data_IF_150120658940
#
_entry.id   IF_150120658940
#
_cell.length_a   1.000
_cell.length_b   1.000
_cell.length_c   1.000
_cell.angle_alpha   90.00
_cell.angle_beta   90.00
_cell.angle_gamma   90.00
#
_symmetry.space_group_name_H-M   'P 1'
#
loop_
_entity.id
_entity.type
_entity.pdbx_description
1 polymer ?
#
# COMPACT_ATOMS: atom_id res chain seq x y z
N UNK A 1 22.90 -1.54 -13.80
CA UNK A 1 21.69 -1.33 -14.80
C UNK A 1 20.81 -2.60 -14.35
N UNK A 2 19.41 -2.67 -14.14
CA UNK A 2 18.89 -3.86 -14.16
C UNK A 2 18.32 -4.66 -15.09
N UNK A 3 19.09 -4.56 -16.67
CA UNK A 3 19.11 -5.06 -17.82
C UNK A 3 17.16 -5.00 -18.88
N UNK A 4 16.66 -3.95 -18.45
CA UNK A 4 15.43 -4.25 -18.98
C UNK A 4 15.26 -2.81 -20.65
N UNK A 5 15.37 -3.68 -20.96
CA UNK A 5 15.61 -3.43 -22.77
C UNK A 5 13.71 -2.75 -22.79
N UNK A 6 13.66 -1.81 -23.90
CA UNK A 6 12.78 -0.97 -24.54
C UNK A 6 11.97 -2.08 -25.16
N UNK A 7 12.29 -3.44 -25.96
CA UNK A 7 11.47 -4.36 -26.38
C UNK A 7 11.48 -5.29 -25.58
N UNK A 8 11.24 -5.39 -24.45
CA UNK A 8 11.33 -6.04 -23.07
C UNK A 8 9.71 -5.63 -22.89
N UNK A 9 10.03 -3.95 -22.42
CA UNK A 9 8.61 -3.51 -22.37
C UNK A 9 7.38 -3.72 -23.16
N UNK A 10 7.98 -3.77 -24.59
CA UNK A 10 6.83 -3.24 -25.69
C UNK A 10 5.80 -4.77 -25.58
N UNK A 11 6.37 -6.14 -25.27
CA UNK A 11 5.99 -7.07 -25.09
C UNK A 11 4.88 -7.39 -23.88
N UNK A 12 5.43 -6.66 -22.57
CA UNK A 12 4.86 -6.94 -21.50
C UNK A 12 3.59 -5.72 -21.37
N UNK A 13 2.36 -6.64 -21.12
CA UNK A 13 1.20 -6.10 -20.36
C UNK A 13 0.62 -5.52 -19.37
N UNK A 14 0.03 -4.43 -18.60
CA UNK A 14 0.11 -4.74 -17.17
C UNK A 14 -0.79 -5.37 -16.83
N UNK A 15 -1.88 -6.12 -17.56
CA UNK A 15 -2.81 -7.27 -16.67
C UNK A 15 -3.10 -7.92 -17.79
N UNK A 16 -2.02 -9.34 -17.46
CA UNK A 16 -2.60 -11.02 -18.94
C UNK A 16 -4.58 -10.94 -18.84
N UNK A 17 -5.04 -10.67 -18.08
CA UNK A 17 -6.52 -10.67 -17.92
C UNK A 17 -7.63 -9.34 -17.67
N UNK A 18 -8.49 -9.27 -17.96
CA UNK A 18 -9.25 -8.40 -17.70
C UNK A 18 -10.00 -8.45 -16.50
N UNK A 19 -10.16 -7.51 -15.16
CA UNK A 19 -10.67 -7.73 -13.99
C UNK A 19 -12.12 -8.64 -14.58
N UNK A 20 -12.99 -8.14 -15.05
CA UNK A 20 -13.96 -8.76 -15.53
C UNK A 20 -14.66 -8.51 -16.78
N UNK A 21 -16.30 -8.47 -17.46
CA UNK A 21 -16.49 -8.90 -18.91
C UNK A 21 -16.62 -7.36 -19.15
N UNK A 22 -17.21 -6.45 -18.01
CA UNK A 22 -17.74 -4.91 -17.68
C UNK A 22 -16.47 -4.15 -17.72
N UNK A 23 -15.20 -4.59 -16.93
CA UNK A 23 -14.51 -3.37 -16.68
C UNK A 23 -12.75 -4.46 -16.96
N UNK A 24 -12.53 -3.51 -17.93
CA UNK A 24 -11.25 -4.37 -18.42
C UNK A 24 -10.20 -3.84 -17.59
N UNK A 25 -9.63 -2.92 -17.07
CA UNK A 25 -8.93 -2.89 -15.11
C UNK A 25 -9.76 -1.66 -14.54
N UNK A 26 -9.61 -1.64 -13.58
CA UNK A 26 -9.85 -1.10 -12.40
C UNK A 26 -8.61 0.60 -12.34
N UNK A 27 -7.24 0.07 -12.54
CA UNK A 27 -6.15 1.20 -13.08
C UNK A 27 -6.72 1.79 -14.41
N UNK A 28 -6.81 2.89 -13.99
CA UNK A 28 -6.21 4.03 -15.18
C UNK A 28 -4.79 3.94 -15.88
N UNK A 29 -4.63 2.74 -16.54
CA UNK A 29 -2.98 2.43 -17.31
C UNK A 29 -2.59 3.45 -18.46
N UNK A 30 -3.22 4.19 -18.96
CA UNK A 30 -3.27 4.92 -19.93
C UNK A 30 -2.43 5.93 -18.98
N UNK A 31 -3.04 6.90 -18.12
CA UNK A 31 -2.29 7.82 -17.96
C UNK A 31 -0.40 7.69 -17.01
N UNK A 32 -0.64 6.27 -16.52
CA UNK A 32 0.79 5.56 -16.66
C UNK A 32 1.68 5.30 -17.97
N UNK A 33 1.02 4.71 -18.87
CA UNK A 33 1.54 4.57 -20.33
C UNK A 33 1.81 6.33 -20.39
N UNK A 34 1.39 7.30 -20.63
CA UNK A 34 1.65 8.59 -20.99
C UNK A 34 2.55 9.55 -20.24
N UNK A 35 2.79 8.87 -18.93
CA UNK A 35 3.93 9.57 -18.05
C UNK A 35 4.49 8.53 -17.46
N UNK A 36 5.12 7.66 -18.52
CA UNK A 36 5.95 6.45 -18.50
C UNK A 36 7.50 7.24 -18.62
N UNK A 37 8.35 6.43 -18.10
CA UNK A 37 9.47 6.43 -18.16
C UNK A 37 10.76 6.93 -19.68
N UNK A 38 9.63 6.28 -20.72
CA UNK A 38 10.03 6.67 -22.43
C UNK A 38 9.47 7.77 -22.56
N UNK A 39 8.81 8.74 -21.42
CA UNK A 39 8.16 9.91 -22.18
C UNK A 39 8.38 10.72 -21.26
N UNK A 40 8.75 10.58 -20.24
CA UNK A 40 9.35 11.60 -18.84
C UNK A 40 10.74 11.99 -18.74
N UNK A 41 11.31 12.49 -18.21
CA UNK A 41 12.97 12.42 -17.43
C UNK A 41 12.82 11.37 -16.52
N UNK A 42 13.60 10.38 -16.69
CA UNK A 42 13.99 9.09 -15.04
C UNK A 42 14.63 9.66 -14.20
N UNK A 43 15.61 10.71 -14.59
CA UNK A 43 15.97 12.15 -13.24
C UNK A 43 14.97 13.31 -12.83
N UNK A 44 15.60 12.84 -10.83
CA UNK A 44 15.24 14.42 -10.76
C UNK A 44 15.72 15.14 -10.05
N UNK A 45 15.63 16.30 -9.76
CA UNK A 45 16.16 16.98 -8.27
C UNK A 45 15.90 16.59 -7.08
N UNK A 46 16.21 16.72 -5.76
CA UNK A 46 15.51 16.70 -4.44
C UNK A 46 14.61 17.59 -4.57
N UNK A 47 13.76 17.22 -3.62
CA UNK A 47 12.96 18.29 -3.45
C UNK A 47 12.77 18.26 -1.93
N UNK A 48 11.97 19.68 -1.15
CA UNK A 48 12.02 19.81 0.28
C UNK A 48 10.82 18.50 0.41
N UNK A 49 10.89 18.20 1.54
CA UNK A 49 10.36 16.99 2.18
C UNK A 49 9.64 17.41 3.61
N UNK A 50 8.45 17.57 4.31
CA UNK A 50 8.16 17.68 5.11
C UNK A 50 8.24 17.03 6.05
N UNK A 51 8.37 15.57 6.03
CA UNK A 51 8.86 14.38 7.15
C UNK A 51 10.13 13.92 6.66
N UNK A 52 10.76 14.07 8.33
CA UNK A 52 12.11 13.93 8.45
C UNK A 52 12.42 11.97 8.30
N UNK A 53 13.12 11.80 7.69
CA UNK A 53 13.24 9.82 7.76
C UNK A 53 14.34 9.61 7.86
N UNK A 54 14.95 8.79 8.44
CA UNK A 54 15.79 7.68 8.38
C UNK A 54 16.78 7.56 7.18
N UNK A 55 15.57 7.23 5.93
CA UNK A 55 16.15 7.07 4.80
C UNK A 55 15.11 8.14 4.26
N UNK A 56 15.78 8.88 3.54
CA UNK A 56 14.67 10.16 2.18
C UNK A 56 15.41 9.60 0.95
N UNK A 57 14.73 8.72 0.05
CA UNK A 57 14.68 9.07 -1.35
C UNK A 57 13.84 10.01 -2.09
N UNK A 58 14.72 11.13 -2.12
CA UNK A 58 13.87 12.28 -2.82
C UNK A 58 14.55 12.30 -4.34
N UNK A 59 13.59 12.56 -5.41
CA UNK A 59 14.36 12.64 -7.13
C UNK A 59 14.88 11.68 -7.23
N UNK A 60 15.94 11.66 -7.95
CA UNK A 60 17.22 10.82 -8.03
C UNK A 60 18.19 10.73 -6.76
N UNK A 61 18.28 11.40 -5.93
CA UNK A 61 19.10 11.58 -4.47
C UNK A 61 18.31 10.60 -3.25
N UNK A 62 19.65 10.28 -2.67
CA UNK A 62 19.15 9.50 -1.51
C UNK A 62 20.00 9.38 -0.06
N UNK A 63 19.59 9.93 0.59
CA UNK A 63 20.24 10.44 2.13
C UNK A 63 19.41 9.01 3.44
N UNK A 64 20.84 8.99 4.27
CA UNK A 64 21.11 7.75 5.04
C UNK A 64 21.00 8.70 6.34
N UNK A 65 20.19 8.29 7.42
CA UNK A 65 20.24 8.46 8.79
C UNK A 65 19.64 7.31 9.69
N UNK A 66 20.41 6.18 9.67
CA UNK A 66 20.16 5.35 10.34
C UNK A 66 19.92 4.79 11.57
N UNK A 67 19.01 4.41 12.08
CA UNK A 67 19.07 4.26 13.63
C UNK A 67 20.43 2.94 13.83
N UNK A 68 20.88 2.78 15.22
CA UNK A 68 21.68 2.21 15.95
C UNK A 68 21.05 0.41 15.68
N UNK A 69 21.19 -0.16 14.89
CA UNK A 69 20.96 -1.48 14.50
C UNK A 69 20.19 -1.49 13.39
N UNK A 70 20.65 -0.70 12.19
CA UNK A 70 19.89 -0.95 11.24
C UNK A 70 21.34 -0.63 10.15
N UNK A 71 21.23 -1.84 9.39
CA UNK A 71 22.25 -1.64 8.15
C UNK A 71 22.16 -1.39 6.94
N UNK A 72 23.07 -0.55 6.39
CA UNK A 72 22.67 -0.38 4.70
C UNK A 72 23.80 -1.28 3.77
N UNK A 73 23.19 -1.57 2.95
CA UNK A 73 23.48 -2.57 1.81
C UNK A 73 23.27 -1.84 -0.22
N UNK A 74 23.19 -2.23 -0.73
CA UNK A 74 22.80 -2.06 -2.26
C UNK A 74 22.41 -3.34 -2.61
N UNK A 75 21.02 -3.15 -3.34
CA UNK A 75 20.77 -4.40 -4.16
C UNK A 75 18.93 -4.72 -3.57
N UNK A 76 18.73 -5.64 -3.66
CA UNK A 76 17.36 -6.27 -3.76
C UNK A 76 17.22 -7.78 -3.25
N UNK A 77 16.09 -7.87 -2.45
CA UNK A 77 15.92 -9.24 -2.22
C UNK A 77 15.13 -10.58 -3.41
N UNK A 78 15.05 -9.43 -4.41
CA UNK A 78 14.90 -10.83 -5.87
C UNK A 78 13.76 -10.97 -5.85
N UNK A 79 12.50 -10.55 -4.79
CA UNK A 79 10.81 -10.95 -4.59
C UNK A 79 10.44 -10.24 -6.25
N UNK A 80 10.76 -9.23 -6.65
CA UNK A 80 10.17 -9.19 -7.92
C UNK A 80 11.29 -8.87 -8.94
N UNK A 81 10.47 -9.35 -10.11
CA UNK A 81 11.16 -9.10 -11.12
C UNK A 81 11.02 -7.82 -12.70
N UNK A 82 11.33 -7.85 -13.39
CA UNK A 82 11.10 -6.62 -14.19
C UNK A 82 9.87 -7.37 -15.44
N UNK A 83 10.11 -8.56 -15.58
CA UNK A 83 9.07 -9.17 -16.66
C UNK A 83 7.71 -9.52 -16.19
N UNK A 84 7.64 -9.13 -15.00
CA UNK A 84 6.46 -9.87 -13.94
C UNK A 84 5.10 -8.91 -14.88
N UNK A 85 5.27 -7.54 -15.20
CA UNK A 85 4.09 -6.88 -15.72
C UNK A 85 4.72 -5.22 -16.25
N UNK A 86 4.18 -4.69 -17.00
CA UNK A 86 4.55 -3.32 -17.97
C UNK A 86 5.01 -2.42 -17.23
N UNK A 87 4.23 -2.44 -15.74
CA UNK A 87 4.31 -1.27 -14.54
C UNK A 87 5.94 -1.67 -13.77
N UNK A 88 5.98 -2.67 -13.83
CA UNK A 88 7.19 -3.21 -13.22
C UNK A 88 8.57 -3.15 -14.12
N UNK A 89 8.50 -3.43 -15.16
CA UNK A 89 9.12 -3.45 -16.13
C UNK A 89 9.80 -1.56 -16.57
N UNK A 90 8.67 -1.10 -16.24
CA UNK A 90 8.86 0.63 -16.52
C UNK A 90 9.58 1.20 -14.92
N UNK A 91 9.27 0.30 -13.84
CA UNK A 91 10.37 0.44 -12.37
C UNK A 91 11.87 0.04 -12.64
N UNK A 92 11.82 -0.96 -13.14
CA UNK A 92 13.10 -1.26 -13.10
C UNK A 92 14.02 -0.58 -14.35
N UNK A 93 13.32 -0.27 -15.56
CA UNK A 93 13.98 0.42 -16.86
C UNK A 93 14.21 1.91 -15.84
N UNK A 94 13.34 2.63 -15.01
CA UNK A 94 14.00 3.77 -14.74
C UNK A 94 15.16 3.92 -13.21
N UNK A 95 14.84 2.34 -12.60
CA UNK A 95 15.98 2.32 -11.28
C UNK A 95 17.33 2.81 -11.15
N UNK A 96 17.35 3.49 -10.87
CA UNK A 96 18.78 3.81 -11.04
C UNK A 96 19.48 2.82 -9.84
N UNK A 97 19.22 2.84 -8.60
CA UNK A 97 19.66 1.58 -7.53
C UNK A 97 18.60 1.94 -6.60
N UNK A 98 19.08 0.37 -5.93
CA UNK A 98 18.21 -0.24 -4.99
C UNK A 98 18.74 -0.51 -3.70
N UNK A 99 18.15 -0.11 -2.44
CA UNK A 99 18.61 -0.21 -1.20
C UNK A 99 18.59 -1.23 -0.34
N UNK A 100 18.75 -2.11 0.21
CA UNK A 100 18.95 -3.12 1.04
C UNK A 100 19.06 -2.83 3.19
N UNK A 101 17.62 -2.67 3.49
CA UNK A 101 17.88 -2.39 5.24
C UNK A 101 18.05 -3.57 5.61
N UNK A 102 18.47 -3.88 6.77
CA UNK A 102 18.93 -5.09 7.46
C UNK A 102 19.14 -4.56 9.04
N UNK A 103 17.79 -4.97 9.76
CA UNK A 103 17.26 -4.62 11.11
C UNK A 103 18.02 -5.80 12.02
N UNK A 104 18.99 -5.63 12.61
CA UNK A 104 19.71 -6.47 13.76
C UNK A 104 19.49 -6.31 14.87
N UNK A 105 18.50 -5.65 15.64
CA UNK A 105 18.11 -5.84 16.66
C UNK A 105 16.57 -4.82 17.35
N UNK A 106 16.03 -5.13 17.96
CA UNK A 106 14.63 -4.28 18.09
C UNK A 106 15.12 -2.77 18.10
N UNK A 107 14.38 -2.12 17.14
CA UNK A 107 13.98 -0.78 17.05
C UNK A 107 12.81 0.14 18.04
N UNK A 108 13.08 0.42 18.96
CA UNK A 108 11.87 1.30 19.85
C UNK A 108 11.48 2.63 19.41
N UNK A 109 12.61 3.06 18.71
CA UNK A 109 11.60 4.20 17.72
C UNK A 109 11.83 3.74 16.04
N UNK A 110 10.75 4.26 15.43
CA UNK A 110 10.41 4.37 14.12
C UNK A 110 11.09 4.19 12.94
N UNK A 111 11.50 3.29 12.08
CA UNK A 111 12.34 3.23 10.92
C UNK A 111 11.62 4.13 9.86
N UNK A 112 11.76 5.04 9.62
CA UNK A 112 11.12 6.29 8.68
C UNK A 112 11.85 5.88 7.29
N UNK A 113 10.84 5.77 6.46
CA UNK A 113 11.30 5.53 5.01
C UNK A 113 10.64 6.79 4.65
N UNK A 114 11.36 7.70 3.66
CA UNK A 114 10.37 8.52 3.16
C UNK A 114 10.83 8.30 1.49
N UNK A 115 9.90 8.44 0.39
CA UNK A 115 10.32 8.38 -0.62
C UNK A 115 9.18 9.78 -1.64
N UNK A 116 10.21 10.48 -2.17
CA UNK A 116 9.48 11.68 -2.64
C UNK A 116 10.13 12.42 -3.91
N UNK A 117 8.53 12.76 -4.73
CA UNK A 117 9.03 13.15 -5.85
C UNK A 117 8.45 14.80 -5.87
N UNK A 118 9.12 15.48 -6.15
CA UNK A 118 8.76 16.65 -6.55
C UNK A 118 8.38 17.19 -7.55
N UNK A 119 9.21 16.87 -8.55
CA UNK A 119 9.40 17.34 -10.06
C UNK A 119 8.37 16.55 -11.20
N UNK A 120 8.34 16.65 -12.30
CA UNK A 120 7.43 16.08 -13.98
C UNK A 120 8.83 15.39 -14.04
N UNK A 121 8.53 14.21 -13.11
CA UNK A 121 9.86 13.05 -14.02
C UNK A 121 9.33 11.90 -13.70
N UNK A 122 9.08 10.41 -14.56
CA UNK A 122 9.32 9.67 -13.76
C UNK A 122 10.39 8.58 -12.84
N UNK A 123 10.19 8.52 -11.91
CA UNK A 123 11.53 8.34 -10.62
C UNK A 123 10.55 6.98 -10.53
N UNK A 124 12.14 5.73 -9.89
CA UNK A 124 11.69 4.75 -9.53
C UNK A 124 12.41 4.79 -8.00
N UNK A 125 12.18 3.89 -6.80
CA UNK A 125 12.68 3.87 -5.82
C UNK A 125 12.49 2.73 -5.32
N UNK A 126 13.58 1.70 -4.87
CA UNK A 126 13.20 0.17 -4.50
C UNK A 126 14.34 0.28 -3.05
N UNK A 127 12.95 -0.19 -2.17
CA UNK A 127 13.83 -0.24 -1.20
C UNK A 127 13.51 -1.97 -0.48
N UNK A 128 14.69 -3.07 0.14
CA UNK A 128 14.82 -4.00 0.78
C UNK A 128 14.56 -4.02 2.02
N UNK A 129 14.48 -4.52 2.60
CA UNK A 129 14.03 -4.80 4.37
C UNK A 129 14.21 -6.28 4.64
N UNK A 130 14.84 -6.36 5.35
CA UNK A 130 15.34 -7.43 6.27
C UNK A 130 15.45 -7.71 7.80
N UNK A 131 14.17 -8.51 8.12
CA UNK A 131 14.24 -8.12 9.68
C UNK A 131 13.82 -9.98 9.91
N UNK A 132 14.85 -10.16 11.11
CA UNK A 132 15.60 -11.76 11.53
C UNK A 132 15.41 -11.44 12.58
N UNK A 133 14.77 -12.74 13.81
CA UNK A 133 14.91 -12.34 15.53
C UNK A 133 14.56 -10.61 16.05
N UNK A 134 13.60 -10.04 15.27
CA UNK A 134 13.34 -8.80 16.08
C UNK A 134 12.10 -7.82 16.02
N UNK A 135 11.89 -7.00 16.64
CA UNK A 135 10.87 -6.43 16.46
C UNK A 135 11.42 -4.71 16.20
N UNK A 136 10.34 -4.55 15.42
CA UNK A 136 10.16 -2.77 14.81
C UNK A 136 9.12 -2.39 14.33
N UNK A 137 9.10 -1.31 14.71
CA UNK A 137 7.98 -0.35 14.34
C UNK A 137 8.39 0.78 12.60
N UNK A 138 7.91 0.09 11.54
CA UNK A 138 8.18 1.19 10.15
C UNK A 138 6.89 1.94 9.91
N UNK A 139 7.56 3.02 9.55
CA UNK A 139 6.58 4.12 8.96
C UNK A 139 7.40 4.35 7.21
N UNK A 140 6.34 4.22 6.53
CA UNK A 140 6.52 4.59 4.56
C UNK A 140 5.82 5.85 4.68
N UNK A 141 6.75 6.77 4.00
CA UNK A 141 6.26 7.89 3.44
C UNK A 141 5.68 7.90 1.95
N UNK A 142 4.94 7.51 1.24
CA UNK A 142 5.16 7.38 -0.10
C UNK A 142 4.43 8.66 -0.88
N UNK A 143 5.15 10.13 -1.17
CA UNK A 143 4.68 10.69 -1.43
C UNK A 143 5.08 11.43 -3.17
N UNK A 144 4.03 11.95 -4.08
CA UNK A 144 4.33 12.31 -4.96
C UNK A 144 3.73 13.57 -5.84
N UNK A 145 4.42 14.92 -5.80
CA UNK A 145 3.72 16.33 -6.05
C UNK A 145 3.61 16.41 -7.46
N UNK A 146 4.23 15.50 -8.27
CA UNK A 146 4.14 15.43 -10.04
C UNK A 146 4.45 14.35 -10.52
N UNK A 147 4.67 14.72 -11.95
CA UNK A 147 5.14 13.01 -12.52
C UNK A 147 4.16 12.20 -12.55
N UNK A 148 5.15 10.51 -12.33
CA UNK A 148 4.83 9.55 -12.08
C UNK A 148 5.62 8.57 -10.91
N UNK A 149 5.51 8.45 -9.71
CA UNK A 149 6.39 8.20 -8.74
C UNK A 149 5.82 6.44 -8.82
N UNK A 150 7.09 5.54 -8.98
CA UNK A 150 6.88 4.41 -8.37
C UNK A 150 8.36 3.96 -7.32
N UNK A 151 7.42 3.18 -6.44
CA UNK A 151 7.65 2.88 -5.08
C UNK A 151 7.54 1.07 -5.10
N UNK A 152 9.10 0.57 -4.84
CA UNK A 152 9.02 -1.06 -4.77
C UNK A 152 9.56 -0.93 -3.33
N UNK A 153 8.63 -1.86 -2.35
CA UNK A 153 9.09 -2.46 -1.11
C UNK A 153 9.47 -3.90 -1.13
N UNK A 154 10.57 -4.26 -1.03
CA UNK A 154 10.51 -5.86 -0.62
C UNK A 154 10.70 -5.89 0.84
N UNK A 155 9.93 -6.88 1.46
CA UNK A 155 10.09 -7.46 2.90
C UNK A 155 10.64 -9.22 3.55
N UNK A 156 11.66 -9.63 4.18
CA UNK A 156 11.73 -10.40 4.61
C UNK A 156 11.79 -11.10 6.17
N UNK A 157 10.48 -11.19 6.70
CA UNK A 157 10.66 -11.13 8.05
C UNK A 157 10.89 -12.58 8.26
N UNK A 158 11.62 -12.89 9.52
CA UNK A 158 11.62 -14.34 10.00
C UNK A 158 11.81 -14.48 11.35
N UNK A 159 11.08 -14.97 12.14
CA UNK A 159 10.59 -14.94 14.02
C UNK A 159 10.64 -12.95 13.58
N UNK A 160 9.67 -12.26 13.05
CA UNK A 160 10.29 -11.05 13.57
C UNK A 160 8.85 -10.29 13.63
N UNK A 161 8.68 -9.45 14.71
CA UNK A 161 7.12 -8.41 14.94
C UNK A 161 7.38 -7.56 14.54
N UNK A 162 6.67 -6.89 13.33
CA UNK A 162 6.84 -5.82 12.83
C UNK A 162 5.34 -4.93 12.72
N UNK A 163 5.44 -3.49 12.91
CA UNK A 163 4.44 -2.80 13.03
C UNK A 163 4.63 -1.75 11.52
N UNK A 164 4.03 -1.97 10.79
CA UNK A 164 4.30 -1.10 9.55
C UNK A 164 3.27 -0.06 9.14
N UNK A 165 3.44 0.96 8.92
CA UNK A 165 2.61 2.31 8.48
C UNK A 165 2.97 3.14 7.25
N UNK A 166 1.60 2.82 6.72
CA UNK A 166 2.02 3.00 5.22
C UNK A 166 1.09 4.32 5.01
N UNK A 167 1.92 5.61 4.33
CA UNK A 167 1.00 6.70 4.69
C UNK A 167 1.30 7.08 2.61
N UNK A 168 0.23 7.23 1.94
CA UNK A 168 0.41 7.45 0.79
C UNK A 168 -0.30 8.93 0.09
N UNK A 169 0.31 9.91 0.16
CA UNK A 169 0.28 11.25 0.01
C UNK A 169 0.17 11.67 -1.59
N UNK A 170 -0.37 11.84 -2.65
CA UNK A 170 -0.31 12.10 -3.96
C UNK A 170 -0.58 13.37 -4.33
N UNK A 171 -0.34 13.89 -5.30
CA UNK A 171 -1.10 14.86 -6.61
C UNK A 171 -0.64 14.85 -7.89
N UNK A 172 0.50 13.69 -8.06
CA UNK A 172 0.78 13.06 -9.19
C UNK A 172 0.62 11.96 -8.98
N UNK A 173 1.07 10.92 -10.39
CA UNK A 173 0.74 9.42 -10.90
C UNK A 173 1.67 8.87 -9.25
N UNK A 174 1.07 7.49 -8.68
CA UNK A 174 1.77 6.70 -7.90
C UNK A 174 1.67 5.61 -8.30
N UNK A 175 2.59 5.04 -8.68
CA UNK A 175 2.96 3.02 -8.19
C UNK A 175 3.45 2.78 -7.23
N UNK A 176 2.74 2.47 -6.29
CA UNK A 176 3.19 1.08 -4.98
C UNK A 176 3.14 -0.07 -5.24
N UNK A 177 4.51 -1.06 -4.80
CA UNK A 177 4.57 -2.10 -4.74
C UNK A 177 5.07 -2.37 -3.12
N UNK A 178 4.38 -3.21 -2.39
CA UNK A 178 5.08 -3.88 -1.36
C UNK A 178 4.88 -5.10 -1.35
N UNK A 179 5.77 -6.11 -1.17
CA UNK A 179 5.88 -7.48 -1.58
C UNK A 179 6.79 -8.22 -0.12
N UNK A 180 6.28 -9.29 0.95
CA UNK A 180 6.50 -9.43 1.85
C UNK A 180 6.64 -11.12 1.83
N UNK A 181 7.40 -11.54 2.22
CA UNK A 181 7.93 -12.91 2.82
C UNK A 181 7.36 -13.14 4.44
N UNK A 182 6.63 -13.76 5.05
CA UNK A 182 7.05 -13.69 6.61
C UNK A 182 7.01 -15.56 6.47
N UNK A 183 8.05 -15.78 6.92
CA UNK A 183 8.85 -16.80 7.80
C UNK A 183 7.86 -17.66 9.10
N UNK A 184 8.59 -18.32 9.14
CA UNK A 184 7.68 -19.40 10.67
C UNK A 184 7.55 -18.02 11.82
N UNK A 185 6.37 -18.17 12.44
CA UNK A 185 5.90 -17.07 13.98
C UNK A 185 6.31 -15.68 13.59
N UNK A 186 6.70 -15.20 12.34
CA UNK A 186 6.84 -13.90 12.04
C UNK A 186 5.10 -12.90 12.04
N UNK A 187 5.50 -12.20 13.03
CA UNK A 187 3.73 -11.30 12.58
C UNK A 187 3.97 -9.91 12.09
N UNK A 188 2.93 -9.47 11.39
CA UNK A 188 3.65 -8.17 10.47
C UNK A 188 1.75 -7.62 11.11
N UNK A 189 2.02 -6.92 11.92
CA UNK A 189 0.77 -5.80 11.97
C UNK A 189 0.89 -4.46 10.58
N UNK A 190 0.18 -4.17 9.72
CA UNK A 190 0.24 -3.64 9.06
C UNK A 190 -1.13 -2.70 8.75
N UNK A 191 -1.20 -0.88 8.70
CA UNK A 191 -1.77 -0.10 8.62
C UNK A 191 -1.12 0.71 7.22
N UNK A 192 -2.45 0.69 5.70
CA UNK A 192 -2.11 1.69 5.04
C UNK A 192 -3.24 2.54 4.79
N UNK A 193 -3.25 3.91 5.06
CA UNK A 193 -3.37 4.91 4.49
C UNK A 193 -2.59 5.48 3.10
N UNK A 194 -3.93 5.73 1.97
CA UNK A 194 -3.40 6.27 0.70
C UNK A 194 -4.50 6.68 0.15
N UNK A 195 -4.24 8.31 -0.51
CA UNK A 195 -5.06 9.49 -0.83
C UNK A 195 -4.09 10.06 -1.58
N UNK A 196 -5.05 10.51 -2.89
CA UNK A 196 -4.58 11.80 -3.64
C UNK A 196 -3.96 11.10 -4.91
N UNK A 197 -3.40 12.53 -5.47
CA UNK A 197 -2.46 11.82 -7.21
C UNK A 197 -3.75 12.17 -8.28
N UNK A 198 -3.48 12.17 -9.84
CA UNK A 198 -4.41 11.79 -10.69
C UNK A 198 -4.77 10.61 -10.52
N UNK A 199 -4.36 9.58 -10.34
CA UNK A 199 -4.31 8.05 -9.95
C UNK A 199 -3.03 7.56 -9.03
N UNK A 200 -3.43 6.89 -8.30
CA UNK A 200 -3.00 5.85 -7.21
C UNK A 200 -3.11 4.38 -7.61
N UNK A 201 -2.00 3.56 -8.01
CA UNK A 201 -2.48 2.26 -7.72
C UNK A 201 -1.39 1.62 -7.01
N UNK A 202 -1.80 0.99 -6.22
CA UNK A 202 -0.92 0.93 -3.94
C UNK A 202 -1.70 -1.06 -4.41
N UNK A 203 -0.34 -1.23 -4.39
CA UNK A 203 -0.86 -2.97 -4.01
C UNK A 203 0.19 -3.14 -3.22
N UNK A 204 0.10 -4.28 -2.02
CA UNK A 204 0.51 -5.18 -1.09
C UNK A 204 0.21 -6.44 -1.40
N UNK A 205 1.90 -7.11 -1.36
CA UNK A 205 1.31 -8.77 -1.64
C UNK A 205 2.38 -8.85 -0.07
N UNK A 206 1.38 -9.81 0.51
CA UNK A 206 1.91 -11.11 1.69
C UNK A 206 1.74 -12.22 1.37
N UNK A 207 3.36 -12.96 1.56
CA UNK A 207 3.42 -14.26 1.61
C UNK A 207 3.30 -14.91 2.75
N UNK A 208 2.55 -15.84 3.66
CA UNK A 208 2.66 -16.26 4.37
C UNK A 208 3.37 -17.93 4.68
N UNK A 209 4.79 -17.60 4.49
CA UNK A 209 5.69 -18.80 4.01
C UNK A 209 5.51 -20.04 4.85
N UNK A 210 5.61 -19.46 6.02
CA UNK A 210 6.30 -20.34 7.45
C UNK A 210 5.29 -20.28 8.33
N UNK A 211 5.26 -21.75 8.80
CA UNK A 211 4.19 -22.32 10.10
C UNK A 211 4.15 -20.74 10.81
N UNK A 212 2.57 -21.00 11.91
CA UNK A 212 2.15 -19.89 12.74
C UNK A 212 2.42 -18.72 12.03
N UNK A 213 3.01 -17.90 10.84
CA UNK A 213 2.92 -16.80 10.40
C UNK A 213 1.43 -15.76 10.45
N UNK A 214 1.74 -14.72 11.07
CA UNK A 214 0.83 -14.16 11.24
C UNK A 214 0.68 -12.28 10.36
N UNK A 215 -0.44 -12.18 9.81
CA UNK A 215 -0.72 -11.05 9.05
C UNK A 215 -2.09 -10.18 10.07
N UNK A 216 -1.74 -8.84 9.76
CA UNK A 216 -3.38 -8.39 10.58
C UNK A 216 -3.57 -7.01 9.79
N UNK A 217 -3.60 -6.98 8.78
CA UNK A 217 -3.52 -5.56 7.28
C UNK A 217 -5.24 -4.97 7.38
N UNK A 218 -4.55 -3.57 7.78
CA UNK A 218 -5.59 -2.77 7.87
C UNK A 218 -5.56 -1.49 6.45
N UNK A 219 -6.26 -0.94 5.94
CA UNK A 219 -6.41 -0.51 4.62
C UNK A 219 -7.04 0.85 4.90
N UNK A 220 -7.12 1.90 4.05
CA UNK A 220 -7.98 3.13 4.35
C UNK A 220 -7.56 4.15 2.83
N UNK A 221 -8.28 3.52 1.70
CA UNK A 221 -7.77 3.93 0.39
C UNK A 221 -8.96 5.50 0.41
N UNK A 222 -8.78 6.40 0.03
CA UNK A 222 -9.40 8.11 0.13
C UNK A 222 -9.21 8.47 -1.19
N UNK A 223 -10.13 8.46 -2.01
CA UNK A 223 -10.43 9.26 -3.55
C UNK A 223 -10.96 10.61 -3.28
N UNK A 224 -11.06 11.82 -3.50
CA UNK A 224 -11.54 12.94 -3.81
C UNK A 224 -10.78 13.85 -5.34
N UNK A 225 -11.78 13.58 -6.12
CA UNK A 225 -11.81 14.04 -7.02
C UNK A 225 -10.59 13.36 -8.04
N UNK A 226 -10.58 11.72 -7.35
CA UNK A 226 -9.10 11.20 -8.31
C UNK A 226 -9.52 9.77 -8.06
N UNK A 227 -8.86 9.25 -8.14
CA UNK A 227 -8.37 7.77 -8.29
C UNK A 227 -7.63 6.93 -7.63
N UNK A 228 -7.96 6.18 -7.12
CA UNK A 228 -7.06 5.20 -6.37
C UNK A 228 -7.82 3.49 -5.94
N UNK A 229 -6.56 2.55 -6.62
CA UNK A 229 -7.02 1.51 -6.46
C UNK A 229 -5.86 1.05 -5.61
N UNK A 230 -6.56 0.37 -4.51
CA UNK A 230 -6.11 -0.25 -3.85
C UNK A 230 -5.89 -1.95 -3.82
N UNK A 231 -4.88 -2.79 -3.95
CA UNK A 231 -4.95 -4.43 -4.24
C UNK A 231 -4.28 -4.56 -3.56
N UNK A 232 -4.83 -5.33 -2.37
CA UNK A 232 -4.19 -6.36 -1.28
C UNK A 232 -4.56 -7.78 -1.37
N UNK A 233 -3.04 -8.47 -2.05
CA UNK A 233 -3.02 -10.45 -2.23
C UNK A 233 -2.49 -10.82 -0.69
N UNK A 234 -3.22 -12.16 -0.05
CA UNK A 234 -2.47 -12.68 0.70
C UNK A 234 -2.38 -14.21 0.27
N UNK A 235 -1.25 -14.89 0.50
CA UNK A 235 -0.78 -15.64 -0.03
C UNK A 235 -0.54 -16.97 1.30
N UNK A 236 -0.91 -18.07 1.92
CA UNK A 236 -1.00 -18.49 2.68
C UNK A 236 -0.25 -20.18 2.74
N UNK A 237 0.93 -20.46 2.89
CA UNK A 237 1.20 -21.60 2.54
C UNK A 237 1.78 -22.35 3.98
N UNK A 238 1.86 -21.97 4.93
CA UNK A 238 2.42 -21.89 6.17
C UNK A 238 0.96 -22.64 7.25
N UNK A 239 1.50 -23.60 7.86
CA UNK A 239 0.40 -24.76 8.55
C UNK A 239 0.02 -23.40 9.57
N UNK A 240 -1.05 -23.77 10.21
CA UNK A 240 -1.55 -22.76 11.13
C UNK A 240 -1.13 -21.25 10.82
N UNK A 241 -1.15 -20.71 9.63
CA UNK A 241 -1.18 -19.58 9.69
C UNK A 241 -2.24 -18.65 9.61
N UNK A 242 -2.09 -17.64 9.88
CA UNK A 242 -3.30 -16.54 10.30
C UNK A 242 -3.74 -15.08 9.28
N UNK A 243 -4.21 -14.66 9.00
CA UNK A 243 -4.15 -13.74 8.43
C UNK A 243 -5.75 -12.85 8.50
N UNK A 244 -5.88 -11.62 8.33
CA UNK A 244 -7.33 -10.44 8.12
C UNK A 244 -6.97 -9.78 7.85
N UNK A 245 -7.63 -9.57 6.49
CA UNK A 245 -7.62 -7.85 5.99
C UNK A 245 -8.86 -7.10 6.12
N UNK A 246 -8.76 -6.17 6.61
CA UNK A 246 -10.12 -5.15 6.59
C UNK A 246 -9.60 -4.23 6.02
N UNK A 247 -10.56 -3.46 5.02
CA UNK A 247 -10.22 -2.38 3.84
C UNK A 247 -10.96 -1.72 4.29
N UNK A 248 -11.35 -0.13 4.69
CA UNK A 248 -12.58 0.51 4.60
C UNK A 248 -11.99 1.99 3.39
N UNK A 249 -12.53 1.87 2.79
CA UNK A 249 -12.40 2.98 1.56
C UNK A 249 -13.56 4.07 1.27
N UNK A 250 -13.16 5.00 1.20
CA UNK A 250 -14.47 6.70 1.26
C UNK A 250 -13.86 7.02 -0.42
N UNK A 251 -15.17 7.30 -0.67
CA UNK A 251 -15.26 7.96 -2.21
C UNK A 251 -15.72 9.76 -2.37
N UNK A 252 -14.87 10.36 -2.36
CA UNK A 252 -15.72 11.86 -2.58
C UNK A 252 -15.48 12.99 -4.20
N UNK A 253 -16.55 13.80 -4.23
CA UNK A 253 -16.21 14.96 -5.12
C UNK A 253 -15.81 14.25 -6.48
N UNK A 254 -16.88 12.75 -6.77
CA UNK A 254 -16.67 12.35 -8.60
C UNK A 254 -15.25 11.57 -7.89
N UNK A 255 -14.91 11.25 -6.90
CA UNK A 255 -13.88 10.25 -6.91
C UNK A 255 -14.09 9.15 -7.29
N UNK A 256 -12.75 8.25 -7.20
CA UNK A 256 -13.17 6.58 -7.44
C UNK A 256 -12.21 5.52 -6.22
N UNK A 257 -12.87 4.70 -6.08
CA UNK A 257 -11.80 4.06 -4.85
C UNK A 257 -12.32 2.82 -5.35
N UNK A 258 -11.09 1.88 -5.42
CA UNK A 258 -11.55 0.41 -5.68
C UNK A 258 -10.50 -0.04 -4.47
N UNK A 259 -11.14 -1.48 -3.71
CA UNK A 259 -10.67 -2.23 -2.63
C UNK A 259 -10.50 -3.50 -3.22
N UNK A 260 -9.65 -4.39 -4.00
CA UNK A 260 -9.52 -5.61 -4.84
C UNK A 260 -8.14 -6.48 -4.59
N UNK A 261 -8.28 -7.43 -4.33
CA UNK A 261 -7.19 -9.08 -4.30
C UNK A 261 -7.79 -9.77 -3.63
N UNK A 262 -6.54 -10.65 -3.47
CA UNK A 262 -7.19 -12.56 -3.21
C UNK A 262 -6.64 -12.79 -1.89
N UNK A 263 -7.28 -12.94 -0.85
CA UNK A 263 -6.62 -14.03 -0.26
C UNK A 263 -6.97 -15.99 -0.74
N UNK A 264 -5.46 -16.15 -0.80
CA UNK A 264 -5.33 -17.52 -1.38
C UNK A 264 -4.43 -18.65 -0.04
N UNK A 265 -5.52 -19.67 0.02
CA UNK A 265 -4.92 -20.77 1.15
C UNK A 265 -4.69 -21.95 0.12
N UNK A 266 -3.56 -22.26 0.56
CA UNK A 266 -2.85 -22.96 -0.52
C UNK A 266 -2.77 -24.48 0.17
N UNK A 267 -3.09 -25.91 -0.45
CA UNK A 267 -3.11 -27.41 0.12
C UNK A 267 -2.26 -27.55 1.06
N UNK A 268 -1.02 -26.89 1.03
CA UNK A 268 -0.17 -26.81 2.70
C UNK A 268 -0.28 -26.43 3.57
N UNK A 269 -1.30 -25.35 3.50
CA UNK A 269 -1.51 -24.49 4.60
C UNK A 269 -2.57 -24.84 5.56
N UNK A 270 -2.82 -26.09 6.40
CA UNK A 270 -3.27 -27.10 7.13
C UNK A 270 -3.17 -26.25 8.34
N UNK A 271 -5.53 -26.18 8.96
CA UNK A 271 -5.29 -25.80 10.23
C UNK A 271 -5.15 -24.16 10.15
N UNK A 272 -5.17 -23.52 8.75
CA UNK A 272 -4.57 -21.78 8.77
C UNK A 272 -6.14 -21.28 8.72
N UNK A 273 -6.27 -19.85 9.14
CA UNK A 273 -7.58 -19.04 9.16
C UNK A 273 -7.02 -17.78 8.09
N UNK A 274 -8.11 -17.63 7.82
CA UNK A 274 -8.69 -15.96 6.66
C UNK A 274 -9.07 -15.80 6.47
N UNK A 275 -9.04 -13.87 6.47
CA UNK A 275 -10.79 -13.32 6.83
C UNK A 275 -9.77 -11.67 5.78
N UNK A 276 -11.00 -11.46 4.85
CA UNK A 276 -11.02 -10.34 4.04
C UNK A 276 -12.33 -9.76 4.21
N UNK A 277 -12.23 -8.27 4.63
CA UNK A 277 -13.61 -7.74 5.21
C UNK A 277 -13.20 -5.97 4.18
N UNK A 278 -13.54 -5.84 3.34
CA UNK A 278 -13.84 -5.21 2.09
C UNK A 278 -15.18 -3.99 2.19
N UNK A 279 -14.94 -2.78 3.19
CA UNK A 279 -16.11 -1.76 3.05
C UNK A 279 -15.97 -1.12 2.14
N UNK A 280 -16.56 0.18 0.96
CA UNK A 280 -16.30 1.11 0.20
C UNK A 280 -17.50 1.93 0.69
N UNK A 281 -17.39 3.35 1.10
CA UNK A 281 -18.51 4.29 1.55
C UNK A 281 -18.45 5.47 0.59
N UNK A 282 -19.35 5.31 -0.21
CA UNK A 282 -19.53 6.71 -1.48
C UNK A 282 -20.42 7.60 -1.00
N UNK A 283 -19.44 8.96 -0.84
CA UNK A 283 -19.98 9.73 0.02
C UNK A 283 -21.12 11.19 -0.57
N UNK A 284 -20.69 11.36 -2.00
CA UNK A 284 -21.72 11.64 -2.80
C UNK A 284 -22.16 10.65 -3.93
N UNK A 285 -23.24 11.56 -5.35
CA UNK A 285 -23.31 10.97 -6.16
C UNK A 285 -22.72 10.65 -7.05
N UNK A 286 -21.55 11.54 -7.16
CA UNK A 286 -20.70 11.21 -8.59
C UNK A 286 -19.78 10.30 -8.25
N UNK A 287 -19.56 10.02 -7.30
CA UNK A 287 -18.24 8.98 -6.90
C UNK A 287 -18.91 7.61 -7.40
N UNK A 288 -17.43 6.78 -7.46
CA UNK A 288 -17.59 5.66 -7.43
C UNK A 288 -16.79 4.32 -6.31
N UNK A 289 -18.11 3.82 -5.81
CA UNK A 289 -17.00 2.82 -4.64
C UNK A 289 -17.28 1.21 -5.37
N UNK A 290 -15.85 0.73 -5.41
CA UNK A 290 -15.91 -1.02 -6.00
C UNK A 290 -15.12 -1.86 -4.25
N UNK A 291 -15.40 -2.95 -4.54
CA UNK A 291 -15.30 -3.91 -3.24
C UNK A 291 -15.47 -4.92 -4.23
N UNK A 292 -14.03 -5.60 -4.28
CA UNK A 292 -13.34 -6.94 -4.97
C UNK A 292 -12.69 -8.07 -4.05
N UNK A 293 -13.09 -8.38 -2.85
CA UNK A 293 -12.26 -9.32 -1.90
C UNK A 293 -12.58 -10.60 -2.96
N UNK A 294 -11.66 -11.82 -2.76
CA UNK A 294 -11.47 -12.85 -3.59
C UNK A 294 -10.81 -13.85 -2.37
N UNK A 295 -11.77 -15.36 -2.47
CA UNK A 295 -11.46 -16.04 -1.41
C UNK A 295 -11.26 -17.21 -2.45
N UNK A 296 -9.72 -18.06 -1.95
CA UNK A 296 -9.28 -18.76 -2.61
C UNK A 296 -9.30 -19.76 -1.30
N UNK A 297 -9.23 -21.15 -1.47
CA UNK A 297 -8.82 -22.49 -0.33
C UNK A 297 -8.82 -23.53 -1.14
N UNK A 298 -7.82 -24.02 -1.03
CA UNK A 298 -7.58 -25.33 -1.85
C UNK A 298 -7.50 -26.44 -0.88
N UNK A 299 -7.62 -26.70 0.47
CA UNK A 299 -7.56 -27.39 1.24
C UNK A 299 -9.13 -27.77 2.35
N UNK A 300 -8.74 -28.77 3.09
CA UNK A 300 -10.31 -29.36 3.85
C UNK A 300 -10.26 -28.71 4.80
N UNK A 301 -8.94 -28.57 5.46
CA UNK A 301 -8.58 -28.60 7.01
C UNK A 301 -8.34 -26.90 6.88
N UNK A 302 -9.26 -26.16 7.23
CA UNK A 302 -8.89 -24.66 7.59
C UNK A 302 -9.56 -24.52 9.16
N UNK A 303 -9.50 -23.75 10.05
CA UNK A 303 -9.78 -23.01 11.11
C UNK A 303 -10.81 -21.95 10.82
N UNK A 304 -10.70 -21.26 9.33
CA UNK A 304 -11.83 -20.54 9.48
C UNK A 304 -11.01 -19.57 8.27
N UNK A 305 -12.11 -19.50 6.86
CA UNK A 305 -11.90 -18.66 6.01
C UNK A 305 -13.28 -18.18 5.27
N UNK A 306 -13.01 -16.86 5.12
CA UNK A 306 -14.41 -15.71 5.18
C UNK A 306 -14.20 -14.40 4.84
N UNK A 307 -14.89 -14.11 3.32
CA UNK A 307 -14.74 -12.74 3.05
C UNK A 307 -15.84 -11.70 3.05
N UNK A 308 -15.90 -10.62 3.13
CA UNK A 308 -17.23 -9.79 2.85
C UNK A 308 -16.54 -8.79 1.70
N UNK A 309 -17.63 -8.21 0.99
CA UNK A 309 -17.51 -7.03 0.20
C UNK A 309 -19.30 -6.30 0.69
N UNK A 310 -18.79 -4.67 0.34
CA UNK A 310 -19.93 -4.02 1.00
C UNK A 310 -19.30 -2.87 0.37
N UNK A 311 -20.22 -1.98 -0.68
CA UNK A 311 -20.29 -0.85 -1.24
C UNK A 311 -21.63 -0.46 -0.91
N UNK A 312 -21.52 1.12 0.26
CA UNK A 312 -22.62 1.47 0.32
C UNK A 312 -22.69 3.27 0.44
N UNK A 313 -23.83 3.97 0.46
CA UNK A 313 -23.90 5.41 0.37
C UNK A 313 -23.78 6.05 1.67
N UNK A 314 -23.03 6.94 1.82
CA UNK A 314 -23.29 7.73 3.36
C UNK A 314 -24.51 7.97 3.77
N UNK A 315 -24.99 7.77 5.15
CA UNK A 315 -26.06 7.68 5.42
C UNK A 315 -26.28 9.12 5.90
N UNK A 316 -27.77 9.32 4.97
CA UNK A 316 -28.17 10.77 4.89
C UNK A 316 -28.85 11.06 6.03
N UNK A 317 -29.35 10.58 6.93
CA UNK A 317 -30.11 10.79 8.38
C UNK A 317 -29.11 10.98 9.20
N UNK A 318 -27.75 9.98 9.38
CA UNK A 318 -26.46 10.82 10.07
C UNK A 318 -25.82 11.81 9.62
N UNK A 319 -25.79 11.92 8.38
CA UNK A 319 -25.42 13.20 7.82
C UNK A 319 -26.04 14.57 8.48
N UNK A 320 -27.59 14.89 8.63
CA UNK A 320 -28.83 15.84 8.81
C UNK A 320 -28.39 16.20 10.30
N UNK A 321 -28.61 14.57 10.92
CA UNK A 321 -28.68 14.69 12.49
C UNK A 321 -27.11 15.72 13.04
N UNK A 322 -25.95 15.18 12.38
CA UNK A 322 -24.70 15.44 12.68
C UNK A 322 -24.92 16.98 12.14
N UNK A 323 -25.23 17.77 11.24
CA UNK A 323 -25.65 18.92 10.72
C UNK A 323 -26.97 19.89 11.71
N UNK A 324 -27.65 19.47 12.09
CA UNK A 324 -28.57 19.83 13.06
C UNK A 324 -28.02 20.19 14.65
N UNK A 325 -26.99 19.65 14.86
CA UNK A 325 -26.06 20.01 16.00
C UNK A 325 -25.10 20.79 15.64
N UNK A 326 -24.43 21.73 14.73
CA UNK A 326 -24.49 22.69 14.37
C UNK A 326 -23.13 22.53 13.08
N UNK A 327 -22.65 20.93 12.99
CA UNK A 327 -21.89 20.83 12.05
C UNK A 327 -22.23 21.02 10.74
N UNK A 328 -21.22 21.92 9.96
CA UNK A 328 -21.21 21.62 7.90
C UNK A 328 -21.00 20.36 7.54
N UNK A 329 -21.63 20.19 6.35
CA UNK A 329 -21.30 18.73 5.88
C UNK A 329 -19.69 17.93 5.82
N UNK A 330 -18.64 19.25 5.42
CA UNK A 330 -17.78 18.65 5.77
C UNK A 330 -16.84 17.92 6.48
N UNK A 331 -17.29 18.75 7.88
CA UNK A 331 -16.83 18.44 9.47
C UNK A 331 -17.62 17.16 9.61
N UNK A 332 -18.63 17.23 8.96
CA UNK A 332 -19.30 15.95 9.46
C UNK A 332 -19.02 14.49 8.88
N UNK A 333 -18.84 14.45 7.48
CA UNK A 333 -17.76 13.71 7.21
C UNK A 333 -16.66 13.59 7.33
N UNK A 334 -15.84 14.51 7.44
CA UNK A 334 -14.37 14.65 8.30
C UNK A 334 -14.71 13.53 9.59
N UNK A 335 -15.58 14.14 10.35
CA UNK A 335 -15.50 13.38 12.03
C UNK A 335 -15.93 11.67 11.44
N UNK A 336 -16.42 11.06 10.81
CA UNK A 336 -16.84 9.86 10.50
C UNK A 336 -15.61 9.38 9.79
N UNK A 337 -14.72 9.82 9.05
CA UNK A 337 -13.91 9.28 8.37
C UNK A 337 -12.65 9.21 9.19
N UNK A 338 -12.58 10.10 10.14
CA UNK A 338 -11.79 10.09 11.55
C UNK A 338 -11.74 8.87 12.55
N UNK A 339 -13.26 8.63 12.74
CA UNK A 339 -13.68 7.78 13.70
C UNK A 339 -13.23 6.13 13.04
N UNK A 340 -13.77 5.85 11.98
CA UNK A 340 -12.68 5.22 10.99
C UNK A 340 -11.22 4.59 11.00
N UNK A 341 -10.57 5.77 10.87
CA UNK A 341 -9.35 5.81 10.83
C UNK A 341 -8.49 5.46 12.24
N UNK A 342 -9.02 5.88 13.00
CA UNK A 342 -8.73 5.61 14.56
C UNK A 342 -9.29 4.22 14.88
N UNK A 343 -10.06 3.86 14.49
CA UNK A 343 -11.07 2.08 14.84
C UNK A 343 -10.06 1.32 13.46
N UNK A 344 -9.80 1.30 12.34
CA UNK A 344 -8.92 0.75 11.69
C UNK A 344 -7.03 1.01 12.25
N UNK A 345 -6.35 1.83 12.92
CA UNK A 345 -4.82 2.37 13.34
C UNK A 345 -4.72 1.61 14.63
N UNK A 346 -5.79 1.08 15.34
CA UNK A 346 -6.15 0.77 17.01
C UNK A 346 -5.65 -0.35 16.78
N UNK A 347 -5.30 -1.56 16.03
CA UNK A 347 -4.26 -2.47 16.32
C UNK A 347 -2.72 -2.59 16.18
N UNK A 348 -2.34 -1.40 15.58
CA UNK A 348 -0.68 -0.79 15.98
C UNK A 348 -0.63 -0.35 17.42
N UNK A 349 0.61 -1.07 17.88
CA UNK A 349 0.08 -0.38 19.60
C UNK A 349 1.46 0.78 19.58
N UNK A 350 2.83 0.34 18.95
CA UNK A 350 3.76 1.28 18.89
C UNK A 350 3.53 2.33 17.96
N UNK A 351 2.78 2.45 16.61
CA UNK A 351 2.61 3.73 15.80
C UNK A 351 1.78 3.97 16.14
N UNK A 352 0.35 3.44 17.51
CA UNK A 352 -0.94 4.38 17.42
C UNK A 352 -1.14 5.33 16.83
N UNK A 353 -0.35 6.27 17.73
CA UNK A 353 0.09 8.13 17.52
C UNK A 353 0.32 8.38 16.35
N UNK A 354 1.16 7.86 15.53
CA UNK A 354 1.66 8.21 14.31
C UNK A 354 0.42 8.01 13.42
N UNK A 355 -0.32 7.15 13.55
CA UNK A 355 -1.43 6.37 12.71
C UNK A 355 -2.46 7.47 12.62
N UNK A 356 -2.45 7.79 13.76
CA UNK A 356 -4.13 8.73 13.82
C UNK A 356 -3.31 10.04 13.69
N UNK A 357 -2.38 10.44 14.12
CA UNK A 357 -1.84 11.63 12.97
C UNK A 357 -2.15 11.58 11.94
N UNK A 358 -1.25 11.23 10.87
CA UNK A 358 -1.36 10.88 9.83
C UNK A 358 -2.62 10.53 8.94
N UNK A 359 -3.67 10.08 9.78
CA UNK A 359 -5.18 9.98 9.25
C UNK A 359 -5.74 11.64 9.61
N UNK A 360 -5.29 12.01 10.37
CA UNK A 360 -6.20 13.05 10.45
C UNK A 360 -5.58 14.06 9.65
N UNK A 361 -4.08 14.44 9.18
CA UNK A 361 -3.23 15.68 8.39
C UNK A 361 -4.08 15.21 6.93
N UNK A 362 -4.11 14.03 6.24
CA UNK A 362 -4.59 13.34 5.51
C UNK A 362 -6.25 13.59 5.08
N UNK A 363 -7.14 14.06 6.42
CA UNK A 363 -8.66 13.76 6.17
C UNK A 363 -8.42 15.69 5.83
N UNK A 364 -7.81 16.21 6.85
CA UNK A 364 -7.29 17.75 6.92
C UNK A 364 -7.08 18.12 5.42
N UNK A 365 -6.55 17.28 4.62
CA UNK A 365 -6.16 18.11 3.57
C UNK A 365 -7.01 17.55 2.29
N UNK A 366 -8.61 17.24 2.29
CA UNK A 366 -9.25 16.32 1.35
C UNK A 366 -10.66 16.86 1.89
N UNK A 367 -10.84 17.13 3.19
CA UNK A 367 -12.14 17.42 3.21
C UNK A 367 -11.96 19.05 3.65
#
# INVERSE_FOLDING_TARGET
MFGVTQELLERLEYQKYGDSPTIKSYTKWKLFEENSPLRLPTEAEPGEVPVKGNVLLSGSGAEFSLPAGVELDEGTLGLSQPGESRILGFHFYALKKAYRLRITRDLFEPLVIVSHLSGKAFVSHHISIEAENVRAPIVIYDMAEGGTKSLLVELKAKDAELEILTVGRHRGLSHYLLRASLGGKSRVRAFTVVSGGEMSHHREDYSLEGPESELILRGMPMAVGNAVDYVTNVLQYGKRSRSETRVHGFSYENGWTVHRGTAKVFESARNASSGVVSEVTVMDRGSLGVSVPMLEVDTGEVEAAFHSSTVRQFDEDALFYLRSRGLDSDEALSLFVHGIGEALSGHLERLRGKARGNVGELIEGLL
#
